data_IF_071199953625
#
_entry.id   IF_071199953625
#
_cell.length_a   1.000
_cell.length_b   1.000
_cell.length_c   1.000
_cell.angle_alpha   90.00
_cell.angle_beta   90.00
_cell.angle_gamma   90.00
#
_symmetry.space_group_name_H-M   'P 1'
#
loop_
_entity.id
_entity.type
_entity.pdbx_description
1 polymer ?
#
# COMPACT_ATOMS: atom_id res chain seq x y z
N UNK A 1 -62.47 -69.71 -11.72
CA UNK A 1 -60.71 -70.12 -11.67
C UNK A 1 -59.97 -69.35 -11.68
N UNK A 2 -59.79 -68.59 -10.93
CA UNK A 2 -58.59 -67.73 -11.09
C UNK A 2 -57.28 -68.50 -10.74
N UNK A 3 -56.38 -68.18 -11.73
CA UNK A 3 -54.76 -68.78 -12.21
C UNK A 3 -54.11 -68.11 -11.16
N UNK A 4 -53.79 -68.07 -10.05
CA UNK A 4 -53.23 -67.25 -9.15
C UNK A 4 -51.44 -68.04 -9.29
N UNK A 5 -51.17 -68.49 -10.24
CA UNK A 5 -49.80 -68.35 -10.42
C UNK A 5 -49.32 -67.87 -11.68
N UNK A 6 -50.12 -66.83 -12.66
CA UNK A 6 -49.40 -66.73 -13.40
C UNK A 6 -48.98 -64.64 -13.67
N UNK A 7 -50.17 -64.00 -12.33
CA UNK A 7 -49.66 -62.57 -11.69
C UNK A 7 -49.52 -62.54 -10.52
N UNK A 8 -48.08 -62.43 -10.14
CA UNK A 8 -47.30 -61.92 -9.31
C UNK A 8 -47.39 -60.62 -9.10
N UNK A 9 -48.35 -59.55 -8.60
CA UNK A 9 -48.95 -58.14 -8.21
C UNK A 9 -47.76 -57.42 -7.50
N UNK A 10 -46.57 -57.82 -7.26
CA UNK A 10 -45.33 -57.38 -6.62
C UNK A 10 -43.99 -57.37 -6.83
N UNK A 11 -43.62 -56.39 -7.70
CA UNK A 11 -42.35 -56.91 -8.26
C UNK A 11 -41.71 -55.94 -7.57
N UNK A 12 -40.30 -56.53 -6.53
CA UNK A 12 -39.44 -55.41 -6.17
C UNK A 12 -37.99 -55.84 -7.14
N UNK A 13 -37.70 -54.54 -7.90
CA UNK A 13 -36.24 -54.86 -8.93
C UNK A 13 -35.15 -54.09 -7.97
N UNK A 14 -34.39 -54.40 -7.60
CA UNK A 14 -33.45 -53.24 -6.64
C UNK A 14 -31.94 -54.04 -7.72
N UNK A 15 -31.64 -52.92 -8.48
CA UNK A 15 -30.68 -52.88 -9.37
C UNK A 15 -29.43 -52.22 -8.18
N UNK A 16 -28.04 -52.48 -8.06
CA UNK A 16 -27.27 -51.70 -8.01
C UNK A 16 -26.40 -51.10 -9.26
N UNK A 17 -26.33 -49.96 -9.80
CA UNK A 17 -25.84 -49.83 -11.23
C UNK A 17 -24.24 -49.11 -10.89
N UNK A 18 -23.39 -49.83 -10.93
CA UNK A 18 -22.11 -49.34 -11.16
C UNK A 18 -21.74 -48.68 -12.01
N UNK A 19 -21.63 -47.80 -12.76
CA UNK A 19 -20.70 -47.09 -13.92
C UNK A 19 -19.62 -46.87 -14.07
N UNK A 20 -18.72 -47.27 -14.48
CA UNK A 20 -17.19 -46.86 -14.62
C UNK A 20 -16.87 -46.18 -16.09
N UNK A 21 -16.62 -45.26 -15.74
CA UNK A 21 -16.08 -44.61 -16.96
C UNK A 21 -14.40 -45.27 -17.30
N UNK A 22 -13.96 -46.56 -18.07
CA UNK A 22 -13.19 -47.04 -17.95
C UNK A 22 -11.88 -45.61 -19.18
N UNK A 23 -12.41 -44.89 -19.66
CA UNK A 23 -11.15 -43.79 -20.06
C UNK A 23 -11.04 -42.89 -18.95
N UNK A 24 -12.10 -42.18 -17.83
CA UNK A 24 -11.49 -42.01 -16.74
C UNK A 24 -10.14 -42.49 -15.63
N UNK A 25 -10.61 -43.68 -15.70
CA UNK A 25 -9.55 -45.15 -14.71
C UNK A 25 -8.39 -45.26 -15.66
N UNK A 26 -8.18 -44.90 -17.15
CA UNK A 26 -6.71 -45.05 -17.73
C UNK A 26 -5.95 -43.30 -17.80
N UNK A 27 -6.93 -42.44 -17.38
CA UNK A 27 -6.37 -41.15 -17.73
C UNK A 27 -6.24 -40.89 -15.67
N UNK A 28 -6.48 -41.32 -15.01
CA UNK A 28 -6.28 -41.29 -13.99
C UNK A 28 -4.71 -40.71 -13.46
N UNK A 29 -3.43 -41.29 -14.04
CA UNK A 29 -2.50 -41.20 -13.79
C UNK A 29 -2.04 -39.57 -14.42
N UNK A 30 -2.32 -39.43 -15.53
CA UNK A 30 -1.97 -37.90 -15.74
C UNK A 30 -3.10 -36.94 -15.52
N UNK A 31 -4.12 -37.51 -14.54
CA UNK A 31 -4.52 -36.39 -13.93
C UNK A 31 -3.83 -35.82 -12.87
N UNK A 32 -2.96 -36.65 -11.91
CA UNK A 32 -2.69 -36.65 -10.97
C UNK A 32 -1.45 -36.03 -11.34
N UNK A 33 -0.75 -36.43 -12.22
CA UNK A 33 0.59 -35.88 -12.39
C UNK A 33 0.55 -34.42 -13.10
N UNK A 34 -0.72 -33.77 -13.37
CA UNK A 34 -1.62 -32.66 -13.77
C UNK A 34 -1.45 -31.95 -13.03
N UNK A 35 -2.04 -32.48 -11.61
CA UNK A 35 -2.45 -31.51 -10.40
C UNK A 35 -1.07 -31.58 -9.40
N UNK A 36 -0.16 -32.79 -9.39
CA UNK A 36 1.19 -32.45 -8.59
C UNK A 36 1.56 -31.03 -9.24
N UNK A 37 2.11 -30.87 -10.89
CA UNK A 37 2.07 -30.04 -11.38
C UNK A 37 2.02 -28.77 -11.32
N UNK A 38 0.92 -28.74 -10.73
CA UNK A 38 -0.56 -27.19 -11.12
C UNK A 38 0.33 -26.71 -9.46
N UNK A 39 0.21 -27.64 -8.76
CA UNK A 39 0.42 -27.40 -7.30
C UNK A 39 2.08 -26.43 -7.33
N UNK A 40 3.01 -27.93 -7.82
CA UNK A 40 4.07 -27.28 -7.79
C UNK A 40 4.55 -25.97 -8.52
N UNK A 41 3.72 -25.35 -9.32
CA UNK A 41 3.77 -24.03 -10.12
C UNK A 41 2.81 -23.34 -8.92
N UNK A 42 2.41 -23.43 -8.26
CA UNK A 42 1.18 -22.66 -7.47
C UNK A 42 1.94 -22.23 -6.22
N UNK A 43 2.91 -23.27 -6.09
CA UNK A 43 3.98 -23.08 -4.93
C UNK A 43 4.82 -21.97 -5.01
N UNK A 44 5.14 -22.35 -6.34
CA UNK A 44 6.83 -21.08 -7.00
C UNK A 44 6.06 -19.91 -6.95
N UNK A 45 4.73 -19.68 -7.88
CA UNK A 45 3.93 -18.30 -7.71
C UNK A 45 3.72 -17.96 -6.37
N UNK A 46 3.52 -18.62 -5.41
CA UNK A 46 3.37 -17.87 -3.85
C UNK A 46 4.62 -17.44 -3.28
N UNK A 47 5.46 -18.31 -3.54
CA UNK A 47 6.71 -17.84 -3.17
C UNK A 47 7.57 -16.71 -4.21
N UNK A 48 7.47 -16.38 -4.60
CA UNK A 48 7.55 -15.73 -5.68
C UNK A 48 6.94 -13.99 -5.56
N UNK A 49 5.99 -14.39 -5.45
CA UNK A 49 4.73 -13.14 -4.92
C UNK A 49 5.24 -12.94 -3.74
N UNK A 50 5.48 -13.31 -2.16
CA UNK A 50 6.19 -13.30 -1.45
C UNK A 50 7.45 -12.62 -0.97
N UNK A 51 8.19 -13.25 -1.88
CA UNK A 51 9.33 -12.25 -2.21
C UNK A 51 8.96 -10.77 -2.87
N UNK A 52 8.40 -10.96 -3.64
CA UNK A 52 7.95 -9.43 -4.45
C UNK A 52 7.91 -8.63 -3.56
N UNK A 53 6.50 -8.99 -2.78
CA UNK A 53 5.76 -8.22 -1.69
C UNK A 53 7.07 -7.37 -0.70
N UNK A 54 7.68 -8.12 0.13
CA UNK A 54 8.99 -8.54 0.70
C UNK A 54 10.05 -7.31 0.16
N UNK A 55 10.24 -7.28 -0.95
CA UNK A 55 10.95 -6.84 -1.57
C UNK A 55 10.43 -5.27 -2.32
N UNK A 56 9.32 -5.26 -1.94
CA UNK A 56 8.77 -3.61 -2.40
C UNK A 56 8.36 -3.00 -1.29
N UNK A 57 7.82 -3.56 0.30
CA UNK A 57 7.57 -2.95 1.34
C UNK A 57 9.30 -2.93 1.32
N UNK A 58 10.15 -3.65 1.76
CA UNK A 58 12.22 -2.84 1.97
C UNK A 58 12.32 -1.94 0.81
N UNK A 59 11.66 -1.88 -0.56
CA UNK A 59 12.08 -0.71 -1.02
C UNK A 59 11.32 0.83 -0.74
N UNK A 60 10.30 0.54 -0.51
CA UNK A 60 9.57 1.36 0.12
C UNK A 60 9.82 2.13 1.54
N UNK A 61 10.54 1.46 2.32
CA UNK A 61 10.88 1.75 3.94
C UNK A 61 12.45 2.65 3.54
N UNK A 62 12.91 2.05 2.58
CA UNK A 62 14.16 3.08 2.25
C UNK A 62 13.90 4.05 1.88
N UNK A 63 13.01 4.31 0.25
CA UNK A 63 12.30 5.41 -0.10
C UNK A 63 11.88 6.31 0.66
N UNK A 64 11.73 5.97 2.05
CA UNK A 64 11.01 6.78 3.25
C UNK A 64 12.06 7.22 3.72
N UNK A 65 12.80 6.78 3.96
CA UNK A 65 14.22 7.08 5.16
C UNK A 65 14.70 8.27 4.16
N UNK A 66 15.23 7.68 2.88
CA UNK A 66 15.68 8.92 1.61
C UNK A 66 14.77 10.34 1.67
N UNK A 67 13.73 9.91 1.53
CA UNK A 67 12.72 11.46 1.83
C UNK A 67 12.90 12.17 3.32
N UNK A 68 12.88 11.44 4.02
CA UNK A 68 12.78 12.37 5.10
C UNK A 68 14.68 13.20 5.42
N UNK A 69 15.25 12.12 5.15
CA UNK A 69 16.66 13.19 5.07
C UNK A 69 16.88 14.04 4.12
N UNK A 70 16.33 14.12 2.66
CA UNK A 70 16.02 14.98 1.77
C UNK A 70 15.51 16.30 2.65
N UNK A 71 14.36 16.06 3.12
CA UNK A 71 13.40 17.16 4.28
C UNK A 71 14.02 17.89 4.69
N UNK A 72 15.45 16.91 5.53
CA UNK A 72 15.62 17.59 6.80
C UNK A 72 17.00 18.34 5.97
N UNK A 73 17.37 18.28 5.29
CA UNK A 73 18.77 18.85 4.29
C UNK A 73 17.57 19.99 3.69
N UNK A 74 16.41 20.15 3.47
CA UNK A 74 15.96 21.57 2.49
C UNK A 74 15.59 22.20 3.98
N UNK A 75 14.96 21.92 5.03
CA UNK A 75 14.62 22.09 5.84
C UNK A 75 16.07 23.45 6.53
N UNK A 76 17.00 22.76 6.59
CA UNK A 76 17.86 23.70 6.79
C UNK A 76 18.53 24.63 6.38
N UNK A 77 18.99 23.88 4.70
CA UNK A 77 18.79 24.57 3.69
C UNK A 77 17.69 26.20 3.89
N UNK A 78 16.62 26.07 4.00
CA UNK A 78 15.56 27.33 4.13
C UNK A 78 15.97 27.99 5.41
N UNK A 79 16.16 27.48 6.13
CA UNK A 79 16.56 27.74 7.59
C UNK A 79 17.73 29.22 7.60
N UNK A 80 18.78 28.41 6.60
CA UNK A 80 20.07 29.41 6.71
C UNK A 80 19.94 30.65 5.36
N UNK A 81 18.97 30.09 4.60
CA UNK A 81 18.48 31.51 3.64
C UNK A 81 17.64 32.30 3.96
N UNK A 82 16.66 32.08 5.08
CA UNK A 82 15.87 32.93 5.62
C UNK A 82 16.43 33.69 6.50
N UNK A 83 17.78 33.15 7.46
CA UNK A 83 18.52 34.17 8.20
C UNK A 83 19.64 34.98 7.21
N UNK A 84 19.71 34.69 5.84
CA UNK A 84 20.61 35.75 4.98
C UNK A 84 19.75 36.44 4.70
N UNK A 85 18.45 36.29 4.28
CA UNK A 85 17.75 37.30 3.64
C UNK A 85 17.49 37.85 5.03
N UNK A 86 17.55 37.59 6.13
CA UNK A 86 17.70 38.95 7.56
C UNK A 86 18.22 39.80 7.52
N UNK A 87 19.39 39.26 7.19
CA UNK A 87 20.70 39.91 8.02
C UNK A 87 20.66 40.93 6.35
N UNK A 88 20.33 40.45 5.14
CA UNK A 88 20.62 41.11 3.74
C UNK A 88 20.07 42.31 4.03
N UNK A 89 18.73 42.57 4.57
CA UNK A 89 17.65 43.49 4.64
C UNK A 89 17.90 44.35 5.52
N UNK A 90 18.56 43.77 6.93
CA UNK A 90 19.31 44.51 7.89
C UNK A 90 20.28 45.55 7.36
N UNK A 91 21.04 44.94 6.60
CA UNK A 91 22.44 45.34 6.06
C UNK A 91 21.52 46.95 4.87
N UNK A 92 20.90 46.46 4.08
CA UNK A 92 19.87 47.24 3.45
C UNK A 92 19.35 48.91 4.25
N UNK A 93 19.10 48.22 5.09
CA UNK A 93 18.08 49.51 6.04
C UNK A 93 19.11 50.19 6.81
N UNK A 94 20.45 49.89 6.43
CA UNK A 94 21.36 50.28 7.25
C UNK A 94 22.87 50.79 6.32
N UNK A 95 21.89 51.35 4.74
CA UNK A 95 22.78 51.58 3.12
C UNK A 95 24.37 50.60 3.31
N UNK A 96 24.32 49.57 4.57
CA UNK A 96 25.35 48.77 3.79
C UNK A 96 25.10 47.28 3.17
N UNK A 97 24.35 47.57 2.81
CA UNK A 97 24.29 46.56 1.00
C UNK A 97 23.62 46.77 0.15
N UNK A 98 23.68 46.57 -0.90
CA UNK A 98 22.62 46.44 -1.85
C UNK A 98 20.77 46.08 -1.96
N UNK A 99 20.44 47.10 -2.41
CA UNK A 99 19.13 46.93 -2.28
C UNK A 99 18.58 45.36 -3.57
N UNK A 100 19.56 45.81 -4.43
CA UNK A 100 19.37 44.77 -5.49
C UNK A 100 19.88 43.11 -4.30
N UNK A 101 20.44 42.96 -3.99
CA UNK A 101 21.13 41.86 -2.79
C UNK A 101 20.18 41.59 -1.77
N UNK A 102 19.79 42.65 -0.95
CA UNK A 102 18.88 42.52 -0.32
C UNK A 102 17.38 41.25 -1.45
N UNK A 103 16.98 41.46 -2.29
CA UNK A 103 15.76 41.83 -3.26
C UNK A 103 16.53 39.92 -3.74
N UNK A 104 17.65 39.99 -4.03
CA UNK A 104 18.14 38.39 -4.51
C UNK A 104 18.04 37.28 -3.19
N UNK A 105 18.79 37.47 -2.12
CA UNK A 105 18.23 36.64 -0.84
C UNK A 105 17.06 36.61 -0.51
N UNK A 106 16.14 37.46 -0.55
CA UNK A 106 14.60 37.61 -0.78
C UNK A 106 13.84 36.66 -1.38
N UNK A 107 14.22 36.55 -2.64
CA UNK A 107 13.97 35.99 -3.26
C UNK A 107 14.65 34.07 -3.41
N UNK A 108 15.47 33.81 -3.16
CA UNK A 108 15.96 32.73 -2.79
C UNK A 108 16.08 32.31 -1.54
N UNK A 109 15.49 32.53 -0.78
CA UNK A 109 14.79 32.41 0.95
C UNK A 109 13.56 31.88 0.50
N UNK A 110 12.28 32.47 -0.55
CA UNK A 110 11.19 31.84 -0.82
C UNK A 110 11.87 30.78 -1.92
N UNK A 111 12.28 30.55 -2.95
CA UNK A 111 12.53 29.52 -3.38
C UNK A 111 12.81 27.79 -2.16
N UNK A 112 14.11 28.65 -1.25
CA UNK A 112 14.31 27.12 -0.39
C UNK A 112 12.95 26.96 0.42
N UNK A 113 12.07 28.25 0.83
CA UNK A 113 10.63 27.24 1.40
C UNK A 113 9.69 26.55 0.93
N UNK A 114 9.82 27.15 -0.89
CA UNK A 114 8.75 26.34 -1.46
C UNK A 114 9.87 24.80 -1.86
N UNK A 115 11.00 24.51 -1.80
CA UNK A 115 11.51 22.97 -1.48
C UNK A 115 11.71 22.65 -0.27
N UNK A 116 11.29 23.15 0.65
CA UNK A 116 11.05 22.34 2.26
C UNK A 116 9.82 21.39 2.21
N UNK A 117 8.85 22.74 1.80
CA UNK A 117 6.84 22.67 1.40
C UNK A 117 7.19 21.34 0.35
N UNK A 118 7.59 21.27 -0.91
CA UNK A 118 8.02 19.93 -2.08
C UNK A 118 8.44 19.20 -1.04
N UNK A 119 9.38 18.77 -0.57
CA UNK A 119 10.24 17.86 0.19
C UNK A 119 9.72 17.33 1.24
N UNK A 120 9.14 17.80 2.48
CA UNK A 120 7.95 17.63 3.09
C UNK A 120 6.62 17.06 2.63
N UNK A 121 6.06 17.34 1.89
CA UNK A 121 5.14 16.75 0.31
C UNK A 121 5.52 14.91 0.43
N UNK A 122 6.63 14.95 -0.13
CA UNK A 122 7.29 13.72 -1.05
C UNK A 122 7.32 12.75 0.22
N UNK A 123 8.05 13.08 1.57
CA UNK A 123 7.88 12.50 2.85
C UNK A 123 6.70 11.98 2.97
N UNK A 124 5.58 12.30 3.38
CA UNK A 124 4.10 12.12 3.46
C UNK A 124 4.14 11.40 2.20
N UNK A 125 4.31 11.61 1.35
CA UNK A 125 3.93 10.88 0.50
C UNK A 125 4.52 8.96 0.06
N UNK A 126 5.53 9.12 0.80
CA UNK A 126 6.46 7.98 0.85
C UNK A 126 6.01 7.11 1.68
N UNK A 127 5.72 7.95 2.90
CA UNK A 127 5.16 7.45 4.45
C UNK A 127 3.72 6.32 3.34
N UNK A 128 3.18 7.04 3.42
CA UNK A 128 1.84 6.58 2.73
C UNK A 128 2.26 5.59 2.03
N UNK A 129 2.67 5.50 0.83
CA UNK A 129 3.78 4.60 0.20
C UNK A 129 3.82 3.25 0.91
N UNK A 130 4.50 3.66 2.24
CA UNK A 130 5.00 2.12 2.76
C UNK A 130 3.69 1.72 4.01
N UNK A 131 2.94 2.77 3.83
CA UNK A 131 1.87 1.51 4.95
C UNK A 131 1.08 1.15 3.56
N UNK A 132 0.58 1.35 2.57
CA UNK A 132 0.13 1.00 1.31
C UNK A 132 0.73 -0.50 0.84
N UNK A 133 2.12 -0.41 1.34
CA UNK A 133 2.99 -1.90 0.73
C UNK A 133 2.82 -3.02 1.43
N UNK A 134 2.40 -2.42 3.62
CA UNK A 134 1.90 -2.91 3.84
C UNK A 134 0.72 -3.68 4.11
N UNK A 135 -0.19 -3.40 3.66
CA UNK A 135 -1.09 -3.58 3.18
C UNK A 135 -2.64 -2.64 4.35
N UNK A 136 -1.66 -1.60 5.13
CA UNK A 136 -2.96 -0.76 5.96
C UNK A 136 -3.46 0.26 4.78
N UNK A 137 -4.62 0.32 4.73
CA UNK A 137 -5.33 1.47 4.10
C UNK A 137 -5.30 2.20 5.07
N UNK A 138 -5.55 3.69 4.60
CA UNK A 138 -5.53 4.85 5.63
C UNK A 138 -6.45 5.67 5.10
N UNK A 139 -7.60 5.04 4.08
CA UNK A 139 -8.77 5.68 3.55
C UNK A 139 -9.71 5.73 4.13
N UNK A 140 -10.41 6.59 5.07
CA UNK A 140 -11.80 6.46 5.02
C UNK A 140 -12.93 5.55 4.58
N UNK A 141 -13.13 4.59 5.24
CA UNK A 141 -13.88 3.54 4.97
C UNK A 141 -15.40 3.99 3.77
N UNK A 142 -15.79 4.91 4.50
CA UNK A 142 -17.29 5.39 4.18
C UNK A 142 -16.71 7.06 3.57
N UNK A 143 -16.65 7.60 1.99
CA UNK A 143 -16.95 9.15 2.33
C UNK A 143 -18.31 9.67 2.07
N UNK A 144 -18.25 10.24 3.29
CA UNK A 144 -19.53 10.58 3.62
C UNK A 144 -20.46 12.08 2.58
N UNK A 145 -18.61 12.76 2.20
CA UNK A 145 -19.21 14.21 1.08
C UNK A 145 -18.27 14.38 0.04
N UNK A 146 -18.27 14.76 -1.10
CA UNK A 146 -17.78 15.61 -2.08
C UNK A 146 -16.60 16.32 -2.04
N UNK A 147 -17.40 17.16 -0.63
CA UNK A 147 -16.91 18.57 -0.61
C UNK A 147 -15.37 18.29 -0.15
N UNK A 148 -14.68 19.41 -0.55
CA UNK A 148 -13.08 19.33 -0.84
C UNK A 148 -12.73 19.49 0.73
N UNK A 149 -13.30 20.25 1.75
CA UNK A 149 -13.09 21.17 2.94
C UNK A 149 -13.05 19.83 4.07
N UNK A 150 -14.56 18.75 3.59
CA UNK A 150 -15.14 17.70 4.69
C UNK A 150 -14.20 16.71 4.19
N UNK A 151 -13.80 16.02 2.81
CA UNK A 151 -13.01 15.35 2.47
C UNK A 151 -11.42 15.21 3.05
N UNK A 152 -10.57 16.36 2.99
CA UNK A 152 -9.67 16.84 3.48
C UNK A 152 -9.09 16.28 5.31
N UNK A 153 -10.42 17.17 5.50
CA UNK A 153 -10.49 16.53 7.33
C UNK A 153 -10.66 14.92 7.71
N UNK A 154 -11.78 14.54 6.88
CA UNK A 154 -11.76 12.84 6.85
C UNK A 154 -10.59 12.07 6.83
N UNK A 155 -9.76 12.88 5.69
CA UNK A 155 -8.17 11.83 5.42
C UNK A 155 -7.96 11.88 6.21
N UNK A 156 -7.64 13.54 6.98
CA UNK A 156 -6.72 13.59 8.41
C UNK A 156 -6.61 12.86 9.72
N UNK A 157 -8.26 13.17 9.45
CA UNK A 157 -9.14 12.07 10.65
C UNK A 157 -8.06 10.62 10.71
N UNK A 158 -8.61 10.17 9.40
CA UNK A 158 -7.91 8.29 9.19
C UNK A 158 -6.49 8.24 9.27
N UNK A 159 -5.81 9.59 8.77
CA UNK A 159 -4.48 9.35 8.97
C UNK A 159 -3.68 9.48 10.43
N UNK A 160 -4.25 10.32 10.92
CA UNK A 160 -4.24 10.52 12.87
C UNK A 160 -4.28 9.13 13.28
N UNK A 161 -5.82 8.85 13.06
CA UNK A 161 -5.94 7.67 13.56
C UNK A 161 -5.24 6.13 13.26
N UNK A 162 -4.83 6.19 12.13
CA UNK A 162 -4.00 4.80 11.51
C UNK A 162 -2.38 4.62 11.96
N UNK A 163 -2.36 6.23 12.41
CA UNK A 163 -0.46 6.90 12.84
C UNK A 163 -0.28 5.78 14.23
N UNK A 164 -1.68 6.42 15.15
CA UNK A 164 -1.74 5.82 16.61
C UNK A 164 -2.14 4.69 16.55
N UNK A 165 -2.71 3.92 15.48
CA UNK A 165 -2.75 2.66 15.43
C UNK A 165 -1.60 1.17 15.36
N UNK A 166 -1.00 2.08 14.48
CA UNK A 166 0.61 1.55 14.14
C UNK A 166 1.42 1.56 15.62
N UNK A 167 1.32 2.81 16.25
CA UNK A 167 2.55 3.08 17.17
C UNK A 167 1.83 2.05 18.65
N UNK A 168 0.54 1.93 19.12
CA UNK A 168 0.05 1.22 19.89
C UNK A 168 0.40 0.11 19.73
N UNK A 169 0.44 -0.71 18.67
CA UNK A 169 0.91 -2.10 18.04
C UNK A 169 2.03 -2.73 18.54
N UNK A 170 3.01 -1.54 18.43
CA UNK A 170 4.46 -1.65 18.42
C UNK A 170 4.73 -1.62 19.79
N UNK A 171 4.35 -1.10 20.82
CA UNK A 171 4.58 -0.86 21.81
C UNK A 171 3.79 -2.04 23.24
N UNK A 172 2.96 -3.01 22.48
CA UNK A 172 2.60 -4.22 22.79
C UNK A 172 3.43 -5.46 22.38
N UNK A 173 4.35 -5.05 21.20
CA UNK A 173 5.14 -6.37 21.13
C UNK A 173 6.16 -6.56 21.55
N UNK A 174 7.00 -5.38 22.77
CA UNK A 174 8.00 -5.70 23.27
C UNK A 174 7.76 -6.04 24.67
#
# INVERSE_FOLDING_TARGET
>A
DSNSYLYNNSWVQGGVGVSMNLFKLLSAPAISRTNDARLATDNARRMALSMAVLTQVRVSVERYKLAVYDYQIAQESARVDQRLASISRAGSDNSLSSDLESLRTQARSIVSRFQEAASYAQAQSAYGRVLNSVGIDLLPEKVTSSDLPTLSREINQSLVAGEKQVFTQSADAV
#
